data_IF_463969116795
#
_entry.id   IF_463969116795
#
_cell.length_a   1.000
_cell.length_b   1.000
_cell.length_c   1.000
_cell.angle_alpha   90.00
_cell.angle_beta   90.00
_cell.angle_gamma   90.00
#
_symmetry.space_group_name_H-M   'P 1'
#
loop_
_entity.id
_entity.type
_entity.pdbx_description
1 polymer ?
#
# COMPACT_ATOMS: atom_id res chain seq x y z
N UNK A 1 34.43 23.31 -35.82
CA UNK A 1 35.66 22.71 -34.80
C UNK A 1 35.24 22.80 -33.13
N UNK A 2 34.58 23.91 -32.60
CA UNK A 2 34.18 24.08 -31.22
C UNK A 2 32.63 23.28 -30.99
N UNK A 3 32.05 23.11 -32.10
CA UNK A 3 30.66 22.17 -32.08
C UNK A 3 31.31 21.05 -30.97
N UNK A 4 32.05 20.61 -32.34
CA UNK A 4 31.99 18.89 -31.76
C UNK A 4 32.58 18.69 -30.34
N UNK A 5 33.59 19.23 -30.02
CA UNK A 5 34.04 19.53 -28.73
C UNK A 5 33.47 19.56 -27.35
N UNK A 6 31.91 19.99 -27.62
CA UNK A 6 30.84 19.92 -26.33
C UNK A 6 29.73 18.87 -26.66
N UNK A 7 29.83 18.11 -27.80
CA UNK A 7 29.37 16.92 -28.27
C UNK A 7 29.55 15.57 -27.73
N UNK A 8 30.88 15.70 -27.76
CA UNK A 8 32.00 14.37 -27.10
C UNK A 8 31.89 14.42 -25.78
N UNK A 9 31.54 15.69 -24.88
CA UNK A 9 31.32 15.81 -23.58
C UNK A 9 30.26 14.63 -23.29
N UNK A 10 28.68 14.87 -24.25
CA UNK A 10 27.46 14.75 -23.62
C UNK A 10 27.65 13.39 -23.66
N UNK A 11 28.01 12.70 -24.69
CA UNK A 11 27.97 11.41 -24.76
C UNK A 11 29.05 10.56 -23.36
N UNK A 12 29.93 11.09 -22.86
CA UNK A 12 30.70 10.27 -22.34
C UNK A 12 29.85 10.66 -20.47
N UNK A 13 29.76 11.88 -20.40
CA UNK A 13 28.49 12.18 -19.54
C UNK A 13 27.42 11.15 -19.19
N UNK A 14 27.10 10.74 -20.46
CA UNK A 14 25.58 9.94 -20.15
C UNK A 14 26.29 8.90 -19.98
N UNK A 15 27.06 8.21 -20.02
CA UNK A 15 27.91 6.93 -19.90
C UNK A 15 28.47 6.90 -18.86
N UNK A 16 29.16 8.14 -18.47
CA UNK A 16 29.22 7.90 -16.79
C UNK A 16 28.08 7.81 -15.22
N UNK A 17 26.95 8.45 -16.42
CA UNK A 17 25.81 8.50 -15.22
C UNK A 17 25.22 7.23 -15.62
N UNK A 18 25.03 6.54 -16.58
CA UNK A 18 24.76 5.41 -16.77
C UNK A 18 25.32 4.04 -16.26
N UNK A 19 26.87 4.25 -15.88
CA UNK A 19 27.76 3.65 -14.59
C UNK A 19 27.13 3.97 -13.47
N UNK A 20 27.61 4.75 -12.91
CA UNK A 20 27.27 5.76 -11.73
C UNK A 20 25.68 4.97 -11.15
N UNK A 21 24.92 5.46 -12.01
CA UNK A 21 23.58 5.14 -11.26
C UNK A 21 22.60 3.99 -11.53
N UNK A 22 23.33 3.33 -12.54
CA UNK A 22 22.94 1.99 -13.14
C UNK A 22 21.79 2.28 -13.94
N UNK A 23 21.54 3.26 -14.93
CA UNK A 23 20.65 3.53 -15.50
C UNK A 23 21.05 2.47 -17.16
N UNK A 24 20.37 2.13 -17.41
CA UNK A 24 20.33 1.90 -18.91
C UNK A 24 20.88 3.17 -20.12
N UNK A 25 21.90 3.21 -20.79
CA UNK A 25 22.44 4.34 -21.66
C UNK A 25 21.29 4.45 -22.72
N UNK A 26 21.21 3.26 -23.19
CA UNK A 26 19.70 3.36 -24.17
C UNK A 26 18.47 4.17 -23.57
N UNK A 27 18.06 3.71 -22.34
CA UNK A 27 16.94 4.59 -21.64
C UNK A 27 17.25 6.38 -22.00
N UNK A 28 19.05 6.54 -21.14
CA UNK A 28 19.13 7.54 -21.53
C UNK A 28 18.83 8.43 -22.65
N UNK A 29 19.29 7.80 -23.85
CA UNK A 29 19.54 8.55 -25.53
C UNK A 29 17.91 8.75 -25.78
N UNK A 30 17.02 7.75 -25.61
CA UNK A 30 15.66 7.60 -25.60
C UNK A 30 14.70 8.85 -25.42
N UNK A 31 14.79 9.16 -23.70
CA UNK A 31 14.80 9.96 -23.09
C UNK A 31 15.08 11.34 -23.74
N UNK A 32 16.46 11.50 -24.31
CA UNK A 32 16.71 12.82 -24.81
C UNK A 32 16.02 12.97 -26.27
N UNK A 33 16.42 12.06 -26.86
CA UNK A 33 15.89 12.13 -28.46
C UNK A 33 14.40 12.88 -28.46
N UNK A 34 13.62 12.02 -27.03
CA UNK A 34 12.35 12.55 -27.05
C UNK A 34 11.88 14.01 -26.41
N UNK A 35 13.17 14.45 -25.56
CA UNK A 35 12.87 15.83 -25.28
C UNK A 35 13.36 16.68 -26.38
N UNK A 36 14.73 16.69 -27.20
CA UNK A 36 15.14 17.12 -28.44
C UNK A 36 13.83 17.71 -29.35
N UNK A 37 12.76 16.27 -29.94
CA UNK A 37 11.59 16.17 -30.59
C UNK A 37 10.60 17.22 -29.74
N UNK A 38 10.41 17.20 -28.93
CA UNK A 38 9.46 18.20 -28.14
C UNK A 38 10.16 19.33 -28.11
N UNK A 39 11.33 19.55 -27.84
CA UNK A 39 11.60 21.23 -27.80
C UNK A 39 12.17 21.60 -29.31
N UNK A 40 12.00 21.05 -30.37
CA UNK A 40 12.12 21.04 -31.29
C UNK A 40 10.32 21.72 -32.08
N UNK A 41 9.98 20.91 -31.95
CA UNK A 41 8.00 21.01 -32.00
C UNK A 41 7.81 22.35 -31.33
N UNK A 42 8.51 22.67 -30.40
CA UNK A 42 7.78 23.49 -29.75
C UNK A 42 8.36 24.66 -30.24
N UNK A 43 9.68 25.18 -30.83
CA UNK A 43 9.90 26.33 -31.31
C UNK A 43 9.99 26.42 -32.93
N UNK A 44 9.65 25.05 -33.33
CA UNK A 44 9.87 25.41 -35.17
C UNK A 44 9.00 24.80 -35.77
N UNK A 45 7.35 24.34 -34.45
CA UNK A 45 5.88 23.91 -34.98
C UNK A 45 6.04 22.40 -35.42
N UNK A 46 5.07 22.29 -34.55
CA UNK A 46 4.37 20.77 -34.43
C UNK A 46 3.84 19.91 -36.16
N UNK A 47 3.65 20.80 -37.33
CA UNK A 47 2.84 20.75 -38.36
C UNK A 47 3.81 19.35 -39.45
N UNK A 48 5.42 19.28 -38.72
CA UNK A 48 5.67 17.79 -39.89
C UNK A 48 6.03 16.99 -38.58
N UNK A 49 5.96 15.73 -39.41
CA UNK A 49 6.39 14.58 -38.79
C UNK A 49 7.69 14.42 -38.41
N UNK A 50 8.49 15.22 -37.51
CA UNK A 50 9.99 15.40 -37.36
C UNK A 50 10.28 14.25 -36.33
N UNK A 51 11.27 13.44 -36.57
CA UNK A 51 12.25 13.09 -35.82
C UNK A 51 14.10 13.56 -35.43
N UNK A 52 14.05 12.82 -33.64
CA UNK A 52 15.46 13.12 -33.40
C UNK A 52 15.90 12.07 -33.41
N UNK A 53 17.24 11.96 -34.27
CA UNK A 53 18.01 11.00 -34.03
C UNK A 53 19.74 11.64 -32.80
N UNK A 54 20.08 10.53 -32.11
CA UNK A 54 21.36 11.15 -31.40
C UNK A 54 22.42 10.15 -32.26
N UNK A 55 23.48 10.80 -32.72
CA UNK A 55 24.30 9.68 -32.92
C UNK A 55 25.28 8.65 -31.86
N UNK A 56 25.00 7.11 -31.05
CA UNK A 56 25.48 6.96 -29.90
C UNK A 56 27.28 6.66 -29.60
N UNK A 57 27.77 6.87 -30.64
CA UNK A 57 29.34 6.94 -30.59
C UNK A 57 29.52 8.43 -30.70
N UNK A 58 29.34 9.73 -31.25
CA UNK A 58 29.64 11.15 -31.30
C UNK A 58 28.63 12.15 -30.35
N UNK A 59 27.57 11.18 -30.57
CA UNK A 59 26.77 12.32 -29.55
C UNK A 59 25.63 13.19 -30.27
N UNK A 60 26.36 13.66 -31.78
CA UNK A 60 25.55 14.48 -32.20
C UNK A 60 24.30 14.30 -32.68
N UNK A 61 23.65 15.18 -32.54
CA UNK A 61 22.21 14.95 -33.09
C UNK A 61 22.01 15.44 -34.17
N UNK A 62 20.90 15.06 -34.47
CA UNK A 62 20.10 15.50 -35.73
C UNK A 62 19.27 15.60 -36.14
N UNK A 63 18.01 16.48 -36.97
CA UNK A 63 16.68 16.26 -36.86
C UNK A 63 16.31 15.85 -38.33
N UNK A 64 15.34 15.22 -38.29
CA UNK A 64 14.65 14.78 -39.75
C UNK A 64 13.26 14.96 -39.85
N UNK A 65 13.34 15.70 -40.79
CA UNK A 65 11.60 15.18 -41.41
C UNK A 65 11.27 14.02 -42.13
N UNK A 66 10.16 13.03 -41.56
CA UNK A 66 10.44 11.93 -41.76
C UNK A 66 8.84 12.04 -42.67
N UNK A 67 8.84 11.81 -43.85
CA UNK A 67 7.62 11.67 -45.06
C UNK A 67 7.28 10.47 -45.57
N UNK A 68 6.30 10.36 -45.85
CA UNK A 68 6.08 8.94 -46.56
C UNK A 68 6.32 8.95 -47.91
N UNK A 69 7.06 8.01 -49.11
CA UNK A 69 6.86 7.98 -50.33
C UNK A 69 5.85 7.58 -50.77
N UNK A 70 5.12 8.33 -51.66
CA UNK A 70 4.16 8.56 -52.27
C UNK A 70 3.97 8.27 -53.73
N UNK A 71 3.17 7.68 -55.04
CA UNK A 71 3.15 8.61 -56.16
C UNK A 71 2.55 9.58 -56.33
N UNK A 72 1.82 9.74 -55.80
CA UNK A 72 1.15 11.29 -56.06
C UNK A 72 1.09 11.73 -54.62
N UNK A 73 1.32 13.29 -54.67
CA UNK A 73 1.35 13.72 -53.00
C UNK A 73 0.42 14.30 -52.72
N UNK A 74 -0.56 14.21 -51.55
CA UNK A 74 -1.62 14.83 -51.14
C UNK A 74 -1.49 16.08 -49.80
N UNK A 75 -0.25 15.60 -49.11
CA UNK A 75 0.03 16.50 -48.31
C UNK A 75 1.45 16.64 -48.62
N UNK A 76 2.16 17.97 -48.96
CA UNK A 76 3.55 17.83 -48.95
C UNK A 76 4.23 18.05 -47.74
N UNK A 77 3.55 18.33 -46.30
CA UNK A 77 4.40 18.12 -45.32
C UNK A 77 4.22 17.12 -44.47
N UNK A 78 3.99 15.64 -45.06
CA UNK A 78 3.82 14.13 -44.11
C UNK A 78 4.59 13.35 -45.77
N UNK A 79 4.30 13.53 -46.93
CA UNK A 79 4.51 13.00 -48.16
C UNK A 79 5.87 13.42 -48.91
N UNK A 80 6.05 12.46 -49.73
CA UNK A 80 7.03 12.90 -50.64
C UNK A 80 7.02 12.23 -52.11
N UNK A 81 6.72 12.47 -53.06
CA UNK A 81 6.75 11.93 -54.64
C UNK A 81 8.28 10.89 -54.20
N UNK A 82 7.78 9.95 -55.24
CA UNK A 82 8.74 8.68 -55.35
C UNK A 82 9.98 9.30 -56.23
N UNK A 83 9.48 10.30 -57.13
CA UNK A 83 10.44 11.04 -58.14
C UNK A 83 11.76 11.77 -57.25
N UNK A 84 11.33 12.20 -55.99
CA UNK A 84 12.16 13.14 -55.28
C UNK A 84 13.07 12.51 -54.23
N UNK A 85 12.58 11.31 -53.45
CA UNK A 85 12.88 10.17 -52.92
C UNK A 85 13.95 9.59 -53.98
N UNK A 86 14.03 8.99 -55.16
CA UNK A 86 15.11 8.74 -55.43
C UNK A 86 15.07 6.72 -55.67
N UNK A 87 15.49 6.15 -56.16
CA UNK A 87 15.78 4.86 -55.32
C UNK A 87 17.03 4.56 -53.95
N UNK A 88 16.78 3.67 -53.21
CA UNK A 88 16.00 2.34 -53.70
C UNK A 88 14.31 2.17 -52.96
N UNK A 89 13.65 3.85 -52.90
CA UNK A 89 12.32 4.09 -52.25
C UNK A 89 11.53 3.19 -53.07
N UNK A 90 10.20 2.76 -51.95
CA UNK A 90 9.01 2.52 -52.85
C UNK A 90 8.05 2.80 -52.21
N UNK A 91 6.70 3.05 -52.70
CA UNK A 91 5.67 3.38 -52.08
C UNK A 91 5.37 2.75 -50.50
N UNK A 92 5.22 3.34 -49.81
CA UNK A 92 5.32 3.27 -48.71
C UNK A 92 6.68 3.34 -47.64
N UNK A 93 6.97 3.44 -48.68
CA UNK A 93 8.62 3.68 -47.36
C UNK A 93 8.89 5.09 -46.99
N UNK A 94 9.47 5.06 -46.02
CA UNK A 94 9.98 6.50 -45.27
C UNK A 94 11.01 6.93 -45.44
N UNK A 95 10.80 8.39 -45.86
CA UNK A 95 11.97 8.77 -46.43
C UNK A 95 12.51 10.56 -45.48
N UNK A 96 13.64 10.73 -44.63
CA UNK A 96 14.17 11.05 -43.78
C UNK A 96 14.86 11.97 -44.50
N UNK A 97 14.05 13.33 -44.52
CA UNK A 97 15.25 14.58 -44.66
C UNK A 97 15.87 15.16 -43.55
N UNK A 98 17.03 15.40 -43.48
CA UNK A 98 17.94 16.25 -42.41
C UNK A 98 16.93 17.85 -42.61
N UNK A 99 17.14 18.30 -41.65
CA UNK A 99 16.43 19.68 -41.08
C UNK A 99 17.05 20.24 -40.00
N UNK A 100 17.97 19.77 -39.62
CA UNK A 100 18.76 20.38 -38.67
C UNK A 100 19.20 22.16 -38.31
N UNK A 101 18.60 22.91 -37.67
CA UNK A 101 18.45 24.36 -37.41
C UNK A 101 19.87 24.34 -36.78
N UNK A 102 20.77 25.17 -37.70
CA UNK A 102 21.45 25.83 -36.79
C UNK A 102 21.67 26.49 -35.10
N UNK A 103 20.70 27.30 -35.48
CA UNK A 103 20.70 27.57 -34.03
C UNK A 103 19.82 26.57 -32.92
N UNK A 104 19.39 25.61 -32.74
CA UNK A 104 19.30 24.56 -32.47
C UNK A 104 20.15 24.16 -31.82
N UNK A 105 21.44 24.08 -31.70
CA UNK A 105 22.24 23.50 -30.38
C UNK A 105 22.35 24.00 -29.19
N UNK A 106 21.67 25.55 -29.39
CA UNK A 106 21.85 25.69 -27.75
C UNK A 106 20.49 25.40 -26.86
N UNK A 107 19.63 25.12 -27.53
CA UNK A 107 17.92 24.84 -27.24
C UNK A 107 18.38 23.36 -26.66
N UNK A 108 19.19 22.34 -27.65
CA UNK A 108 19.59 21.21 -27.76
C UNK A 108 20.01 20.77 -26.24
N UNK A 109 21.52 21.55 -26.22
CA UNK A 109 21.48 21.91 -24.75
C UNK A 109 21.92 21.49 -23.63
N UNK A 110 20.72 23.06 -23.46
CA UNK A 110 19.64 23.08 -22.53
C UNK A 110 18.61 21.92 -22.42
N UNK A 111 18.11 21.84 -22.91
CA UNK A 111 17.10 20.43 -22.59
C UNK A 111 17.66 18.99 -22.74
N UNK A 112 18.97 18.86 -23.23
CA UNK A 112 19.73 17.87 -22.52
C UNK A 112 20.23 17.54 -20.95
N UNK A 113 20.66 18.24 -20.60
CA UNK A 113 20.64 19.07 -19.35
C UNK A 113 19.52 18.99 -18.38
N UNK A 114 18.52 19.32 -18.48
CA UNK A 114 17.55 19.29 -18.10
C UNK A 114 16.76 17.62 -18.21
N UNK A 115 16.17 17.30 -19.36
CA UNK A 115 16.44 15.65 -19.13
C UNK A 115 17.23 14.59 -18.12
N UNK A 116 18.49 14.65 -18.34
CA UNK A 116 19.40 14.34 -17.44
C UNK A 116 19.47 14.49 -15.85
N UNK A 117 19.30 15.61 -15.37
CA UNK A 117 18.94 15.88 -14.61
C UNK A 117 17.72 15.51 -13.68
N UNK A 118 16.41 15.17 -14.70
CA UNK A 118 15.08 14.60 -14.13
C UNK A 118 15.61 13.18 -14.26
N UNK A 119 16.20 12.76 -15.14
CA UNK A 119 16.54 11.32 -15.28
C UNK A 119 17.01 10.54 -14.00
N UNK A 120 18.26 11.26 -14.07
CA UNK A 120 18.94 10.92 -12.43
C UNK A 120 17.76 11.27 -11.01
N UNK A 121 17.22 11.91 -11.05
CA UNK A 121 16.27 12.09 -9.74
C UNK A 121 14.96 10.90 -10.06
N UNK A 122 14.77 10.33 -11.44
CA UNK A 122 14.04 9.61 -11.41
C UNK A 122 14.35 8.19 -10.83
N UNK A 123 15.61 8.00 -11.51
CA UNK A 123 16.46 6.49 -10.82
C UNK A 123 16.49 6.46 -9.39
N UNK A 124 17.37 7.67 -8.93
CA UNK A 124 17.07 8.00 -7.38
C UNK A 124 15.76 7.59 -6.98
N UNK A 125 15.06 7.88 -7.39
CA UNK A 125 13.34 8.10 -6.34
C UNK A 125 13.50 6.13 -6.74
N UNK A 126 13.07 5.88 -7.79
CA UNK A 126 13.00 4.42 -7.98
C UNK A 126 13.78 3.49 -7.14
N UNK A 127 15.08 3.86 -6.56
CA UNK A 127 16.49 2.88 -5.97
C UNK A 127 15.61 3.31 -4.90
N UNK A 128 15.22 4.58 -3.99
CA UNK A 128 14.73 4.52 -2.63
C UNK A 128 13.67 3.95 -2.40
N UNK A 129 12.42 3.88 -3.44
CA UNK A 129 10.99 2.82 -3.90
C UNK A 129 11.46 1.29 -3.57
N UNK A 130 12.49 0.61 -4.62
CA UNK A 130 12.55 -0.11 -4.33
C UNK A 130 13.30 -1.13 -2.74
N UNK A 131 14.09 -0.06 -2.48
CA UNK A 131 14.94 -0.20 -0.86
C UNK A 131 13.77 -0.30 -0.23
N UNK A 132 12.54 0.40 -0.19
CA UNK A 132 11.63 0.64 1.38
C UNK A 132 10.96 -0.26 0.54
N UNK A 133 10.23 -0.74 -0.50
CA UNK A 133 9.24 -1.58 -0.82
C UNK A 133 9.65 -3.18 0.04
N UNK A 134 11.16 -3.43 -0.49
CA UNK A 134 11.17 -4.86 0.27
C UNK A 134 11.34 -4.90 1.74
N UNK A 135 11.29 -3.70 2.44
CA UNK A 135 10.91 -3.34 3.36
C UNK A 135 9.92 -3.11 4.02
N UNK A 136 8.76 -3.61 3.46
CA UNK A 136 7.33 -3.21 3.60
C UNK A 136 7.18 -4.43 4.78
N UNK A 137 6.17 -4.04 5.88
CA UNK A 137 5.97 -4.90 6.55
C UNK A 137 7.44 -5.07 7.69
N UNK A 138 8.30 -4.61 7.96
CA UNK A 138 9.37 -4.53 8.23
C UNK A 138 9.67 -3.26 8.95
N UNK A 139 10.82 -3.49 10.07
CA UNK A 139 11.31 -2.64 11.13
C UNK A 139 12.12 -1.70 9.91
N UNK A 140 12.03 -0.62 11.02
CA UNK A 140 12.97 0.93 10.22
C UNK A 140 13.34 1.51 11.36
N UNK A 141 14.27 2.25 11.47
CA UNK A 141 15.05 3.55 12.67
C UNK A 141 15.36 4.18 11.80
N UNK A 142 15.45 5.74 12.43
CA UNK A 142 15.69 6.54 12.11
C UNK A 142 15.60 7.76 12.94
N UNK A 143 15.71 9.19 12.70
CA UNK A 143 15.83 10.28 13.49
C UNK A 143 14.79 11.30 13.33
N UNK A 144 14.36 11.90 14.24
CA UNK A 144 12.94 12.82 13.85
C UNK A 144 13.47 13.75 13.50
N UNK A 145 13.07 14.38 12.24
CA UNK A 145 13.69 15.69 11.42
C UNK A 145 13.05 16.39 11.87
N UNK A 146 11.78 16.85 11.63
CA UNK A 146 10.72 18.01 11.58
C UNK A 146 8.92 17.27 11.81
N UNK A 147 8.39 18.68 12.59
CA UNK A 147 6.94 18.12 12.11
C UNK A 147 6.61 19.23 11.60
N UNK A 148 5.59 18.86 10.67
CA UNK A 148 4.39 19.84 9.52
C UNK A 148 3.14 19.58 9.78
N UNK A 149 2.04 19.78 9.93
CA UNK A 149 0.87 19.53 9.95
C UNK A 149 0.49 18.22 10.62
N UNK A 150 1.01 18.00 11.85
CA UNK A 150 0.81 17.16 12.97
C UNK A 150 1.60 15.99 12.55
N UNK A 151 2.12 15.84 11.02
CA UNK A 151 2.75 14.84 10.59
C UNK A 151 4.13 14.87 11.08
N UNK A 152 5.01 13.52 11.55
CA UNK A 152 6.03 13.53 11.99
C UNK A 152 7.29 13.19 10.80
N UNK A 153 7.98 13.61 10.40
CA UNK A 153 9.02 13.27 9.51
C UNK A 153 10.16 13.07 9.94
N UNK A 154 10.77 11.42 9.88
CA UNK A 154 11.68 11.24 9.96
C UNK A 154 13.17 10.61 8.75
N UNK A 155 14.02 10.64 9.01
CA UNK A 155 15.38 10.51 8.53
C UNK A 155 15.83 9.27 8.44
N UNK A 156 15.72 8.51 7.46
CA UNK A 156 15.97 6.74 7.32
C UNK A 156 17.10 6.83 7.08
N UNK A 157 18.29 5.96 7.57
CA UNK A 157 19.67 5.85 6.93
C UNK A 157 20.63 7.11 6.90
N UNK A 158 20.09 8.30 7.18
CA UNK A 158 20.69 9.53 7.50
C UNK A 158 20.58 10.23 5.68
N UNK A 159 19.71 9.97 5.18
CA UNK A 159 19.63 10.56 3.57
C UNK A 159 18.10 10.08 3.18
N UNK A 160 17.22 9.68 3.32
CA UNK A 160 16.15 9.15 2.34
C UNK A 160 14.25 9.74 4.00
N UNK A 161 13.79 10.44 3.31
CA UNK A 161 12.84 11.39 4.23
C UNK A 161 11.60 9.73 4.25
N UNK A 162 11.08 9.92 5.48
CA UNK A 162 9.37 9.10 5.64
C UNK A 162 8.83 9.67 6.94
N UNK A 163 7.68 9.71 6.32
CA UNK A 163 6.43 10.03 6.84
C UNK A 163 5.63 9.19 8.06
N UNK A 164 5.59 9.72 9.24
CA UNK A 164 4.48 8.99 10.43
C UNK A 164 3.41 10.17 10.53
N UNK A 165 2.06 9.21 9.52
CA UNK A 165 1.04 10.83 9.78
C UNK A 165 0.37 10.34 11.18
N UNK A 166 -0.33 11.81 11.39
CA UNK A 166 -0.90 11.75 12.40
C UNK A 166 -1.61 10.00 13.05
N UNK A 167 -2.21 9.89 12.21
CA UNK A 167 -3.60 8.32 12.29
C UNK A 167 -2.34 6.92 12.77
N UNK A 168 -1.46 6.76 12.40
CA UNK A 168 -0.21 5.89 12.54
C UNK A 168 0.63 6.61 13.66
N UNK A 169 0.43 7.93 14.23
CA UNK A 169 1.38 8.28 15.75
C UNK A 169 0.31 7.55 17.07
N UNK A 170 1.70 6.68 17.75
CA UNK A 170 0.14 6.96 19.56
C UNK A 170 0.06 7.88 20.47
N UNK A 171 -1.02 8.08 20.96
CA UNK A 171 -1.68 8.80 21.71
C UNK A 171 -0.65 8.80 22.65
N UNK A 172 0.37 10.03 23.06
CA UNK A 172 1.14 10.19 24.17
C UNK A 172 2.13 9.64 24.62
N UNK A 173 2.66 8.99 23.62
CA UNK A 173 4.44 9.09 22.57
C UNK A 173 4.37 10.65 22.28
N UNK A 174 6.23 10.96 23.04
CA UNK A 174 6.34 12.34 22.57
C UNK A 174 7.66 11.89 22.17
N UNK A 175 8.47 12.74 20.66
CA UNK A 175 9.93 12.50 20.47
C UNK A 175 10.15 13.94 20.08
N UNK A 176 11.33 13.88 20.68
CA UNK A 176 11.68 15.49 20.22
C UNK A 176 12.59 16.02 18.99
N UNK A 177 12.92 16.43 18.04
CA UNK A 177 13.56 16.75 17.20
C UNK A 177 15.28 15.98 17.68
N UNK A 178 15.50 15.30 16.44
CA UNK A 178 17.11 14.63 16.33
C UNK A 178 16.53 13.31 17.51
N UNK A 179 15.32 12.96 18.39
CA UNK A 179 14.81 11.90 18.67
C UNK A 179 15.65 10.77 18.10
N UNK A 180 16.02 9.63 18.28
CA UNK A 180 16.03 8.12 17.78
C UNK A 180 14.77 7.64 18.01
N UNK A 181 14.09 7.02 16.79
CA UNK A 181 12.94 5.74 16.44
C UNK A 181 12.77 5.36 15.57
N UNK A 182 12.53 3.64 16.01
CA UNK A 182 12.19 2.50 14.99
C UNK A 182 10.30 2.48 15.05
N UNK A 183 10.06 2.39 14.04
CA UNK A 183 9.25 2.22 13.32
C UNK A 183 8.78 1.17 12.26
N UNK A 184 7.67 0.90 11.97
CA UNK A 184 7.15 0.05 11.12
C UNK A 184 6.83 0.37 9.68
N UNK A 185 7.34 -0.24 8.46
CA UNK A 185 6.99 0.41 7.35
C UNK A 185 5.82 0.00 7.26
N UNK A 186 4.22 0.76 6.87
CA UNK A 186 3.31 0.33 6.70
C UNK A 186 2.77 0.06 5.40
N UNK A 187 3.16 1.32 4.15
CA UNK A 187 3.15 1.44 3.21
C UNK A 187 4.44 2.43 2.40
N UNK A 188 4.76 2.10 1.02
CA UNK A 188 5.49 2.69 -0.13
C UNK A 188 4.78 3.38 -1.05
N UNK A 189 4.69 4.56 -0.91
CA UNK A 189 3.87 5.02 -2.31
C UNK A 189 4.89 5.75 -3.51
N UNK A 190 4.59 5.77 -4.69
CA UNK A 190 5.39 6.40 -5.71
C UNK A 190 4.18 7.89 -6.17
N UNK A 191 4.65 8.70 -5.66
CA UNK A 191 4.40 9.93 -5.45
C UNK A 191 5.55 11.04 -6.88
N UNK A 192 4.90 11.63 -7.31
CA UNK A 192 5.30 13.24 -7.96
C UNK A 192 6.93 13.68 -7.65
N UNK A 193 6.14 13.90 -6.24
CA UNK A 193 7.39 14.69 -5.33
C UNK A 193 8.58 13.68 -5.22
N UNK A 194 8.11 12.19 -5.32
CA UNK A 194 8.81 11.37 -5.25
C UNK A 194 8.65 10.20 -4.37
N UNK A 195 9.01 8.77 -4.00
CA UNK A 195 8.55 8.13 -2.98
C UNK A 195 8.67 8.25 -1.40
N UNK A 196 7.42 8.18 -1.12
CA UNK A 196 6.78 8.33 0.06
C UNK A 196 6.52 7.34 0.93
N UNK A 197 7.26 6.83 2.45
CA UNK A 197 7.81 5.71 2.78
C UNK A 197 6.62 6.15 4.10
N UNK A 198 5.60 5.61 4.50
CA UNK A 198 5.10 5.87 5.74
C UNK A 198 5.18 4.80 6.61
N UNK A 199 5.09 5.59 7.23
CA UNK A 199 5.33 4.48 8.98
C UNK A 199 4.27 4.47 9.65
N UNK A 200 4.42 3.60 11.00
CA UNK A 200 3.48 3.68 11.72
C UNK A 200 4.03 3.17 13.22
N UNK A 201 3.78 3.65 14.30
CA UNK A 201 3.72 3.17 15.80
C UNK A 201 2.61 2.86 16.44
N UNK A 202 1.48 2.73 15.72
CA UNK A 202 0.02 2.34 15.82
C UNK A 202 0.18 1.07 15.74
N UNK A 203 0.51 0.51 14.50
CA UNK A 203 0.60 -0.99 13.72
C UNK A 203 0.74 -2.24 14.62
N UNK A 204 0.11 -3.04 14.69
CA UNK A 204 0.25 -4.45 15.46
C UNK A 204 1.69 -5.21 14.69
N UNK A 205 1.88 -4.77 13.36
CA UNK A 205 3.08 -5.54 13.37
C UNK A 205 3.93 -4.88 13.78
N UNK A 206 4.39 -3.78 14.30
CA UNK A 206 5.28 -2.86 15.19
C UNK A 206 5.93 -4.15 16.25
N UNK A 207 5.09 -4.43 17.42
CA UNK A 207 4.75 -5.51 17.85
C UNK A 207 5.62 -6.78 17.87
N UNK A 208 4.97 -6.77 17.16
CA UNK A 208 5.37 -8.79 16.09
C UNK A 208 6.89 -8.82 15.69
N UNK A 209 7.46 -7.63 14.43
CA UNK A 209 8.49 -7.54 14.56
C UNK A 209 9.66 -6.85 15.74
N UNK A 210 8.92 -6.55 16.40
CA UNK A 210 9.83 -6.26 18.14
C UNK A 210 10.13 -7.28 18.85
N UNK A 211 9.36 -8.51 18.66
CA UNK A 211 9.13 -9.52 19.27
C UNK A 211 10.07 -10.54 18.79
N UNK A 212 9.97 -11.12 16.82
CA UNK A 212 10.81 -11.51 16.53
C UNK A 212 12.69 -11.20 16.33
N UNK A 213 12.82 -9.45 16.76
CA UNK A 213 14.15 -9.00 16.78
C UNK A 213 14.47 -9.62 18.46
N UNK A 214 13.59 -9.58 19.64
CA UNK A 214 14.35 -9.76 20.67
C UNK A 214 14.23 -11.35 21.39
N UNK A 215 13.31 -12.05 20.70
CA UNK A 215 12.87 -13.71 20.90
C UNK A 215 13.30 -14.29 19.84
N UNK A 216 14.75 -15.23 20.37
CA UNK A 216 15.15 -15.81 19.60
C UNK A 216 14.52 -16.98 18.45
N UNK A 217 13.52 -17.99 19.59
CA UNK A 217 12.79 -18.87 19.02
C UNK A 217 11.35 -18.33 18.48
N UNK A 218 11.35 -17.10 18.21
CA UNK A 218 10.38 -16.42 16.87
C UNK A 218 11.14 -16.67 16.18
N UNK A 219 11.87 -16.33 15.73
CA UNK A 219 13.44 -15.52 14.78
C UNK A 219 13.32 -17.39 14.13
N UNK A 220 13.72 -18.02 15.09
CA UNK A 220 13.65 -19.11 14.64
C UNK A 220 12.67 -20.36 14.09
N UNK A 221 11.24 -19.78 14.41
CA UNK A 221 10.17 -20.30 14.08
C UNK A 221 9.93 -21.80 15.19
N UNK A 222 10.01 -21.70 16.29
CA UNK A 222 10.10 -22.44 17.15
C UNK A 222 8.26 -21.99 18.13
N UNK A 223 8.43 -20.80 18.33
CA UNK A 223 7.49 -20.19 18.76
C UNK A 223 6.29 -19.42 17.72
N UNK A 224 5.57 -19.23 17.65
CA UNK A 224 4.95 -18.67 16.51
C UNK A 224 4.21 -17.53 17.39
N UNK A 225 3.78 -16.41 16.92
CA UNK A 225 2.64 -15.51 16.93
C UNK A 225 1.17 -15.79 16.63
N UNK A 226 0.35 -15.99 16.78
CA UNK A 226 -0.81 -16.74 16.76
C UNK A 226 -1.86 -15.43 15.98
N UNK A 227 -1.64 -14.65 16.69
CA UNK A 227 -3.00 -13.31 17.19
C UNK A 227 -1.87 -12.43 17.75
N UNK A 228 -2.58 -10.58 17.74
CA UNK A 228 -1.71 -9.53 18.34
C UNK A 228 -3.14 -9.06 18.07
N UNK A 229 -3.35 -8.61 19.59
CA UNK A 229 -4.40 -7.13 20.01
C UNK A 229 -4.06 -6.13 20.43
N UNK A 230 -3.77 -4.69 20.01
CA UNK A 230 -3.00 -3.89 20.53
C UNK A 230 -4.01 -2.71 20.49
N UNK A 231 -3.66 -1.59 21.92
CA UNK A 231 -3.96 -0.47 22.25
C UNK A 231 -2.77 0.32 22.40
N UNK A 232 -2.10 1.28 21.19
CA UNK A 232 -1.33 1.95 21.26
C UNK A 232 -0.47 2.52 22.30
N UNK A 233 0.43 2.41 22.67
CA UNK A 233 0.97 3.37 23.94
C UNK A 233 0.07 2.84 25.57
N UNK A 234 -0.63 1.83 25.48
CA UNK A 234 -1.03 1.58 26.71
C UNK A 234 -1.02 -0.26 26.63
N UNK A 235 -1.46 -1.12 26.34
CA UNK A 235 -1.56 -2.06 26.49
C UNK A 235 -1.60 -2.96 24.73
N UNK A 236 -0.81 -4.09 25.38
CA UNK A 236 -1.12 -5.44 23.97
C UNK A 236 -0.89 -6.62 24.42
N UNK A 237 -1.95 -7.84 24.03
CA UNK A 237 -1.60 -8.97 23.98
C UNK A 237 -1.62 -9.51 22.99
N UNK A 238 -0.47 -10.92 23.30
CA UNK A 238 -0.03 -11.33 21.90
C UNK A 238 0.01 -12.58 22.53
N UNK A 239 -1.00 -13.55 21.51
CA UNK A 239 -1.26 -15.10 21.92
C UNK A 239 -0.03 -15.92 20.95
N UNK A 240 0.44 -16.81 21.72
CA UNK A 240 1.74 -17.28 21.11
C UNK A 240 1.47 -19.27 21.28
N UNK A 241 2.17 -19.61 20.43
CA UNK A 241 1.91 -21.43 20.42
C UNK A 241 3.55 -21.54 20.29
N UNK A 242 4.25 -22.81 20.89
CA UNK A 242 5.14 -23.37 20.37
C UNK A 242 5.04 -24.65 19.80
N UNK A 243 6.05 -24.77 18.46
CA UNK A 243 5.68 -25.96 17.73
C UNK A 243 7.00 -27.35 18.66
N UNK A 244 7.09 -26.86 19.53
CA UNK A 244 8.05 -28.40 20.31
C UNK A 244 7.32 -28.02 21.58
N UNK A 245 7.40 -29.41 22.43
CA UNK A 245 6.82 -29.47 23.79
C UNK A 245 7.52 -29.10 24.71
N UNK A 246 8.71 -29.47 24.48
CA UNK A 246 9.88 -29.05 25.12
C UNK A 246 10.43 -27.44 25.73
N UNK A 247 9.29 -26.59 24.47
CA UNK A 247 9.68 -24.96 24.07
C UNK A 247 8.32 -24.26 24.99
N UNK A 248 8.22 -23.94 26.27
CA UNK A 248 7.46 -23.25 26.83
C UNK A 248 7.09 -21.72 26.11
N UNK A 249 6.17 -21.25 25.69
CA UNK A 249 6.36 -20.08 24.47
C UNK A 249 5.90 -18.85 25.41
N UNK A 250 5.55 -18.85 26.72
CA UNK A 250 5.11 -17.78 27.42
C UNK A 250 7.28 -17.65 27.89
N UNK A 251 7.55 -18.50 28.20
CA UNK A 251 8.27 -18.47 29.10
C UNK A 251 9.82 -17.81 27.96
N UNK A 252 10.16 -18.37 26.88
CA UNK A 252 10.52 -17.83 25.59
C UNK A 252 10.90 -16.41 25.21
N UNK A 253 9.33 -15.77 25.45
CA UNK A 253 9.18 -14.06 25.03
C UNK A 253 9.47 -13.64 26.58
N UNK A 254 9.11 -13.90 27.22
CA UNK A 254 9.89 -13.01 28.82
C UNK A 254 11.06 -12.78 28.75
N UNK A 255 11.88 -14.03 28.45
CA UNK A 255 13.30 -14.21 28.67
C UNK A 255 13.48 -14.54 30.72
N UNK A 256 14.88 -14.77 30.75
CA UNK A 256 15.49 -13.67 31.94
C UNK A 256 14.98 -13.03 32.34
N UNK A 257 14.37 -13.14 34.25
CA UNK A 257 13.85 -12.17 34.83
C UNK A 257 12.96 -10.98 33.84
N UNK A 258 12.47 -11.62 33.08
CA UNK A 258 11.17 -10.90 31.77
C UNK A 258 12.17 -9.68 30.96
N UNK A 259 13.88 -9.81 31.09
CA UNK A 259 14.41 -9.11 29.94
C UNK A 259 13.66 -8.75 28.37
N UNK A 260 13.51 -10.00 28.04
CA UNK A 260 13.39 -9.43 26.45
C UNK A 260 11.87 -8.83 26.44
N UNK A 261 10.93 -8.94 26.91
CA UNK A 261 9.84 -8.35 26.77
C UNK A 261 9.81 -7.17 27.06
N UNK A 262 10.93 -6.62 28.42
CA UNK A 262 10.84 -5.17 28.99
C UNK A 262 11.95 -4.61 27.65
N UNK A 263 12.24 -4.99 27.25
CA UNK A 263 12.87 -4.61 25.84
C UNK A 263 12.02 -4.01 25.01
N UNK A 264 11.24 -4.83 24.42
CA UNK A 264 10.06 -4.53 23.59
C UNK A 264 9.28 -3.90 24.30
N UNK A 265 9.15 -3.59 25.58
CA UNK A 265 8.36 -2.54 26.28
C UNK A 265 8.65 -1.22 25.88
N UNK A 266 10.27 -1.16 26.24
CA UNK A 266 10.88 -0.18 26.46
C UNK A 266 10.92 0.55 25.01
N UNK A 267 10.86 -0.15 23.91
CA UNK A 267 11.20 0.11 22.49
C UNK A 267 9.52 0.74 22.28
N UNK A 268 8.48 0.87 23.15
CA UNK A 268 7.07 1.19 22.89
C UNK A 268 6.75 2.43 23.66
N UNK A 269 8.27 2.73 24.48
CA UNK A 269 8.00 3.53 25.19
C UNK A 269 6.86 3.50 26.79
N UNK A 270 7.33 2.30 27.09
CA UNK A 270 6.31 1.81 28.46
C UNK A 270 5.15 1.27 28.45
N UNK A 271 4.70 1.09 26.88
CA UNK A 271 3.55 -0.22 26.11
C UNK A 271 3.47 -1.50 27.26
N UNK A 272 2.75 -1.82 27.74
CA UNK A 272 2.01 -3.04 28.31
C UNK A 272 1.86 -4.85 28.12
N UNK A 273 2.76 -5.37 27.81
CA UNK A 273 2.68 -6.41 26.95
C UNK A 273 2.26 -7.77 27.59
N UNK A 274 1.15 -8.46 27.47
CA UNK A 274 0.82 -9.49 27.71
C UNK A 274 1.35 -10.74 26.52
N UNK A 275 1.47 -11.68 27.38
CA UNK A 275 2.19 -12.99 26.51
C UNK A 275 1.02 -14.11 26.96
N UNK A 276 -0.12 -14.33 25.65
CA UNK A 276 -1.31 -15.07 26.40
C UNK A 276 -0.42 -16.57 25.48
N UNK A 277 -0.94 -17.77 26.37
CA UNK A 277 -1.04 -19.05 25.53
C UNK A 277 -2.21 -19.01 24.64
N UNK A 278 -1.23 -19.80 23.39
CA UNK A 278 -3.13 -19.72 22.46
C UNK A 278 -3.10 -21.39 22.57
N UNK A 279 -4.67 -21.58 22.35
CA UNK A 279 -4.94 -22.90 22.22
C UNK A 279 -6.17 -22.91 21.18
N UNK A 280 -6.22 -24.12 20.48
CA UNK A 280 -7.16 -24.33 19.88
C UNK A 280 -8.73 -24.59 19.95
N UNK A 281 -8.79 -25.13 21.02
CA UNK A 281 -9.98 -25.08 21.84
C UNK A 281 -10.11 -23.44 22.57
N UNK A 282 -11.38 -22.86 22.02
CA UNK A 282 -12.18 -21.56 21.97
C UNK A 282 -11.94 -20.79 23.18
N UNK A 283 -12.81 -22.16 24.65
CA UNK A 283 -12.79 -22.05 25.81
C UNK A 283 -11.88 -21.86 26.39
N UNK A 284 -10.69 -22.41 26.45
CA UNK A 284 -9.54 -22.62 26.84
C UNK A 284 -8.77 -21.39 26.36
N UNK A 285 -8.87 -20.91 25.47
CA UNK A 285 -8.28 -19.63 24.79
C UNK A 285 -8.68 -18.23 25.23
N UNK A 286 -9.98 -18.36 25.44
CA UNK A 286 -10.64 -17.05 25.79
C UNK A 286 -10.56 -16.97 27.36
N UNK A 287 -10.19 -18.26 27.90
CA UNK A 287 -9.61 -17.90 29.86
C UNK A 287 -7.75 -17.69 29.75
N UNK A 288 -7.49 -17.88 28.89
CA UNK A 288 -6.07 -17.78 28.68
C UNK A 288 -5.84 -16.10 28.12
N UNK A 289 -6.75 -15.67 27.69
CA UNK A 289 -6.96 -14.40 26.83
C UNK A 289 -7.09 -13.26 28.08
N UNK A 290 -8.03 -13.35 29.11
CA UNK A 290 -8.87 -12.68 29.80
C UNK A 290 -7.51 -12.87 31.31
N UNK A 291 -6.31 -13.46 31.32
CA UNK A 291 -5.31 -13.57 32.07
C UNK A 291 -5.04 -11.52 32.53
N UNK A 292 -4.54 -11.24 33.12
CA UNK A 292 -4.63 -12.32 35.12
C UNK A 292 -6.24 -12.43 35.27
N UNK A 293 -6.95 -12.11 35.24
CA UNK A 293 -7.91 -12.43 35.53
C UNK A 293 -8.50 -14.22 35.82
N UNK A 294 -9.02 -14.78 36.67
CA UNK A 294 -9.17 -16.16 36.27
C UNK A 294 -10.49 -16.59 36.15
N UNK A 295 -10.44 -17.18 35.28
CA UNK A 295 -11.99 -17.57 34.46
C UNK A 295 -12.79 -18.36 35.40
N UNK A 296 -13.92 -18.89 35.60
CA UNK A 296 -14.60 -20.37 36.37
C UNK A 296 -15.08 -21.38 35.09
N UNK A 297 -15.51 -20.47 33.99
CA UNK A 297 -16.35 -21.08 33.07
C UNK A 297 -16.59 -20.42 32.05
N UNK A 298 -16.27 -20.99 30.67
CA UNK A 298 -16.87 -19.99 29.33
C UNK A 298 -17.70 -20.87 28.25
N UNK A 299 -18.92 -20.14 28.51
CA UNK A 299 -20.00 -20.80 27.62
C UNK A 299 -20.13 -20.40 26.02
N UNK A 300 -19.93 -21.11 24.96
CA UNK A 300 -19.99 -20.63 23.44
C UNK A 300 -21.37 -20.62 22.94
N UNK A 301 -21.46 -19.59 22.36
CA UNK A 301 -23.07 -19.26 21.77
C UNK A 301 -22.24 -19.55 19.98
N UNK A 302 -21.80 -20.37 19.00
CA UNK A 302 -21.09 -20.47 17.93
C UNK A 302 -21.86 -19.49 16.90
N UNK A 303 -23.13 -19.67 17.04
CA UNK A 303 -23.66 -19.23 15.67
C UNK A 303 -24.01 -17.77 15.72
N UNK A 304 -23.64 -17.28 17.21
CA UNK A 304 -23.56 -15.33 17.25
C UNK A 304 -22.42 -15.20 17.56
N UNK A 305 -21.43 -16.11 17.61
CA UNK A 305 -19.86 -15.69 18.06
C UNK A 305 -19.64 -15.05 19.56
N UNK A 306 -20.11 -15.25 20.29
CA UNK A 306 -20.73 -14.92 21.40
C UNK A 306 -20.07 -15.72 22.58
N UNK A 307 -19.10 -15.66 23.38
CA UNK A 307 -18.84 -16.32 24.81
C UNK A 307 -19.73 -15.77 26.14
N UNK A 308 -20.03 -16.31 27.27
CA UNK A 308 -20.67 -15.73 27.96
C UNK A 308 -19.21 -15.75 29.40
N UNK A 309 -18.72 -15.59 29.69
CA UNK A 309 -17.59 -15.63 30.85
C UNK A 309 -18.21 -15.45 32.36
N UNK A 310 -17.93 -16.65 32.58
CA UNK A 310 -18.09 -16.30 33.83
C UNK A 310 -17.24 -16.36 35.38
N UNK A 311 -17.16 -15.15 35.91
CA UNK A 311 -15.43 -15.17 36.81
C UNK A 311 -15.96 -15.14 38.28
N UNK A 312 -15.32 -14.99 39.16
CA UNK A 312 -16.02 -14.60 40.98
C UNK A 312 -15.96 -13.55 40.82
N UNK A 313 -16.77 -13.03 41.98
CA UNK A 313 -16.85 -11.73 41.66
C UNK A 313 -16.10 -10.91 42.12
N UNK A 314 -15.02 -11.07 43.27
CA UNK A 314 -14.08 -10.22 43.38
C UNK A 314 -13.12 -10.41 42.20
N UNK A 315 -13.06 -10.95 41.33
CA UNK A 315 -12.56 -11.21 39.54
C UNK A 315 -12.98 -10.06 38.44
N UNK A 316 -14.33 -9.71 38.70
CA UNK A 316 -14.90 -9.00 37.66
C UNK A 316 -14.38 -7.81 37.44
N UNK A 317 -13.89 -7.02 38.22
CA UNK A 317 -13.61 -5.62 37.74
C UNK A 317 -12.20 -5.97 37.06
N UNK A 318 -11.38 -6.80 37.63
CA UNK A 318 -10.04 -7.44 37.01
C UNK A 318 -9.84 -7.92 35.10
N UNK A 319 -11.74 -9.06 35.42
CA UNK A 319 -11.83 -9.24 33.73
C UNK A 319 -12.04 -8.31 32.77
N UNK A 320 -12.86 -7.62 33.10
CA UNK A 320 -13.31 -6.29 32.62
C UNK A 320 -12.00 -5.41 32.26
N UNK A 321 -11.42 -4.65 32.97
CA UNK A 321 -10.29 -4.45 33.03
C UNK A 321 -10.27 -3.18 33.07
N UNK A 322 -9.36 -1.69 33.01
CA UNK A 322 -10.23 -0.61 33.06
C UNK A 322 -10.71 0.10 31.94
N UNK A 323 -11.61 0.59 32.05
CA UNK A 323 -12.59 1.53 30.71
C UNK A 323 -12.73 0.19 29.99
N UNK A 324 -12.89 -1.33 30.38
CA UNK A 324 -13.15 -2.15 29.79
C UNK A 324 -12.18 -2.22 28.51
N UNK A 325 -10.47 -2.90 28.85
CA UNK A 325 -9.30 -2.91 28.20
C UNK A 325 -9.25 -4.17 28.17
N UNK A 326 -8.72 -4.91 29.14
CA UNK A 326 -9.25 -6.42 29.75
C UNK A 326 -9.69 -7.37 28.29
N UNK A 327 -11.00 -6.74 28.85
CA UNK A 327 -11.82 -8.04 27.99
C UNK A 327 -12.27 -7.09 26.52
N UNK A 328 -12.15 -6.08 26.20
CA UNK A 328 -11.68 -5.47 24.64
C UNK A 328 -10.32 -6.14 23.63
N UNK A 329 -9.51 -5.72 24.42
CA UNK A 329 -8.07 -6.78 24.04
C UNK A 329 -8.47 -8.27 23.93
N UNK A 330 -9.20 -9.02 24.97
CA UNK A 330 -9.24 -10.21 24.75
C UNK A 330 -10.08 -10.55 23.91
N UNK A 331 -11.42 -10.02 23.48
CA UNK A 331 -12.15 -9.90 22.90
C UNK A 331 -11.59 -10.08 20.87
N UNK A 332 -10.52 -8.77 20.98
CA UNK A 332 -10.28 -8.46 19.77
C UNK A 332 -8.87 -9.62 19.42
N UNK A 333 -8.32 -10.13 20.36
CA UNK A 333 -7.37 -11.31 20.21
C UNK A 333 -8.03 -12.92 20.10
N UNK A 334 -8.95 -13.29 20.31
CA UNK A 334 -9.61 -14.53 20.00
C UNK A 334 -11.03 -14.29 19.09
N UNK A 335 -11.35 -13.34 18.69
CA UNK A 335 -12.17 -13.25 17.25
C UNK A 335 -13.66 -13.24 18.02
N UNK A 336 -13.76 -13.42 19.11
CA UNK A 336 -15.18 -13.71 20.13
C UNK A 336 -15.50 -12.34 20.61
N UNK A 337 -16.92 -12.33 20.44
CA UNK A 337 -17.46 -11.29 21.44
C UNK A 337 -17.68 -11.81 22.80
N UNK A 338 -16.79 -11.05 23.94
CA UNK A 338 -17.40 -11.62 25.04
C UNK A 338 -18.19 -11.03 25.76
N UNK A 339 -18.91 -11.36 26.81
CA UNK A 339 -19.84 -10.63 27.86
C UNK A 339 -19.40 -11.67 29.34
N UNK A 340 -19.17 -10.83 30.25
CA UNK A 340 -18.29 -10.90 31.22
C UNK A 340 -19.46 -10.95 32.77
N UNK A 341 -19.70 -12.11 33.33
CA UNK A 341 -20.49 -12.18 34.46
C UNK A 341 -20.05 -12.22 35.65
N UNK A 342 -20.40 -11.62 37.02
CA UNK A 342 -19.91 -12.30 38.29
C UNK A 342 -20.74 -13.82 37.92
N UNK A 343 -19.95 -15.13 39.30
CA UNK A 343 -20.58 -15.65 39.50
C UNK A 343 -21.96 -15.58 39.99
N UNK A 344 -22.19 -14.79 41.10
CA UNK A 344 -23.73 -14.40 41.74
C UNK A 344 -24.99 -13.94 40.32
N UNK A 345 -24.08 -13.77 38.83
CA UNK A 345 -25.47 -12.86 38.20
C UNK A 345 -25.39 -13.80 36.86
N UNK A 346 -24.75 -15.11 36.97
CA UNK A 346 -24.30 -15.98 35.65
C UNK A 346 -25.36 -16.45 35.12
N UNK A 347 -26.81 -16.49 35.79
CA UNK A 347 -27.82 -17.31 35.35
C UNK A 347 -28.78 -16.30 34.95
N UNK A 348 -28.51 -15.08 35.57
CA UNK A 348 -30.02 -14.14 34.96
C UNK A 348 -28.73 -13.49 33.66
N UNK A 349 -27.54 -13.16 33.29
CA UNK A 349 -27.06 -13.32 32.15
C UNK A 349 -27.15 -13.60 30.90
N UNK A 350 -26.92 -15.47 31.35
CA UNK A 350 -27.31 -16.09 30.31
C UNK A 350 -29.04 -16.23 29.54
N UNK A 351 -29.91 -15.80 30.65
CA UNK A 351 -31.45 -15.78 31.05
C UNK A 351 -31.35 -14.39 29.76
N UNK A 352 -30.85 -13.16 30.11
CA UNK A 352 -30.88 -12.09 29.10
C UNK A 352 -30.70 -12.51 27.74
N UNK A 353 -29.34 -13.18 27.56
CA UNK A 353 -28.96 -13.36 26.62
C UNK A 353 -29.55 -14.43 25.85
N UNK A 354 -30.37 -15.02 26.02
CA UNK A 354 -31.31 -16.22 25.67
C UNK A 354 -32.39 -15.37 24.82
N UNK A 355 -33.37 -14.46 25.86
CA UNK A 355 -34.22 -13.44 25.72
C UNK A 355 -33.82 -12.79 24.15
N UNK A 356 -32.66 -11.62 23.83
CA UNK A 356 -32.17 -11.39 23.15
C UNK A 356 -31.77 -11.81 21.93
N UNK A 357 -31.51 -13.15 21.57
CA UNK A 357 -31.39 -14.13 20.89
C UNK A 357 -32.67 -14.25 20.29
N UNK A 358 -33.60 -14.54 21.01
CA UNK A 358 -35.27 -15.32 20.83
C UNK A 358 -35.72 -13.37 20.06
N UNK A 359 -35.60 -12.74 20.35
CA UNK A 359 -36.22 -10.94 19.56
C UNK A 359 -35.91 -11.25 18.41
N UNK A 360 -34.30 -11.14 18.58
CA UNK A 360 -33.52 -10.86 17.26
C UNK A 360 -33.73 -12.15 15.82
N UNK A 361 -33.99 -13.43 16.72
CA UNK A 361 -34.76 -14.44 15.51
C UNK A 361 -36.06 -14.07 15.03
N UNK A 362 -36.81 -13.90 16.24
CA UNK A 362 -38.08 -13.37 15.74
C UNK A 362 -38.67 -11.92 15.06
N UNK A 363 -37.52 -11.17 14.67
CA UNK A 363 -37.51 -9.95 14.07
C UNK A 363 -37.08 -10.47 12.74
N UNK A 364 -35.68 -10.81 12.60
CA UNK A 364 -35.37 -11.23 11.31
C UNK A 364 -36.07 -12.00 10.80
N UNK A 365 -37.28 -13.12 11.42
CA UNK A 365 -38.15 -13.99 9.96
C UNK A 365 -39.26 -12.90 10.33
N UNK A 366 -39.54 -11.96 10.92
CA UNK A 366 -40.72 -10.72 10.01
C UNK A 366 -40.14 -9.85 9.03
N UNK A 367 -38.86 -9.30 9.09
CA UNK A 367 -38.32 -8.89 8.31
C UNK A 367 -38.08 -9.37 6.93
N UNK A 368 -37.77 -10.75 6.79
CA UNK A 368 -37.55 -11.40 5.64
C UNK A 368 -38.94 -11.81 5.19
N UNK A 369 -39.88 -12.09 5.78
CA UNK A 369 -41.04 -12.53 5.65
C UNK A 369 -42.05 -11.20 5.05
N UNK A 370 -41.48 -9.75 5.69
CA UNK A 370 -41.96 -8.50 4.67
C UNK A 370 -40.94 -8.26 3.48
N UNK A 371 -39.84 -8.88 3.54
CA UNK A 371 -39.17 -8.57 2.33
C UNK A 371 -39.67 -9.97 1.20
N UNK A 372 -40.15 -10.82 1.35
CA UNK A 372 -40.76 -11.86 0.69
C UNK A 372 -41.95 -11.60 -0.26
N UNK A 373 -42.42 -11.09 0.79
CA UNK A 373 -44.13 -10.46 0.38
C UNK A 373 -43.85 -8.75 -0.43
N UNK A 374 -42.76 -8.15 -0.29
CA UNK A 374 -42.39 -7.20 -1.41
C UNK A 374 -41.63 -7.44 -2.59
N UNK A 375 -41.13 -8.77 -2.22
CA UNK A 375 -40.24 -8.44 -3.53
C UNK A 375 -41.21 -10.00 -4.55
N UNK A 376 -42.12 -10.36 -3.86
CA UNK A 376 -43.25 -11.26 -4.82
C UNK A 376 -44.38 -10.06 -5.47
N UNK A 377 -44.60 -8.84 -4.83
CA UNK A 377 -45.33 -8.03 -5.17
C UNK A 377 -44.23 -6.90 -6.59
N UNK A 378 -43.38 -6.83 -6.54
CA UNK A 378 -42.71 -6.08 -7.21
C UNK A 378 -42.37 -6.91 -8.47
N UNK A 379 -42.02 -8.29 -8.49
CA UNK A 379 -41.86 -9.02 -9.58
C UNK A 379 -43.24 -9.21 -10.44
N UNK A 380 -43.95 -9.05 -9.56
CA UNK A 380 -45.79 -9.19 -10.61
C UNK A 380 -45.82 -7.78 -11.06
N UNK A 381 -44.82 -6.61 -10.22
CA UNK A 381 -45.59 -5.21 -11.06
C UNK A 381 -44.10 -5.06 -12.37
N UNK A 382 -43.42 -5.45 -12.12
CA UNK A 382 -42.36 -5.66 -13.25
C UNK A 382 -42.01 -6.28 -14.21
N UNK A 383 -42.68 -7.54 -14.09
CA UNK A 383 -43.36 -8.35 -15.33
C UNK A 383 -44.67 -8.12 -15.92
N UNK A 384 -45.31 -7.13 -15.45
CA UNK A 384 -46.58 -6.34 -16.28
C UNK A 384 -45.87 -5.52 -16.93
N UNK A 385 -44.87 -4.46 -16.32
CA UNK A 385 -44.30 -3.03 -17.08
C UNK A 385 -43.29 -3.68 -17.87
N UNK A 386 -42.45 -4.31 -17.88
CA UNK A 386 -41.31 -5.16 -19.22
C UNK A 386 -42.38 -5.59 -20.50
N UNK A 387 -43.34 -6.19 -20.42
CA UNK A 387 -43.85 -6.49 -21.75
C UNK A 387 -44.46 -5.96 -22.12
N UNK A 388 -45.24 -4.72 -22.13
CA UNK A 388 -45.76 -3.70 -22.35
C UNK A 388 -44.49 -2.69 -23.50
N UNK A 389 -43.83 -2.44 -22.64
CA UNK A 389 -42.35 -1.64 -23.25
C UNK A 389 -41.57 -2.16 -24.08
N UNK A 390 -41.60 -3.47 -23.68
CA UNK A 390 -40.65 -4.14 -24.64
C UNK A 390 -41.35 -4.58 -26.17
N UNK A 391 -42.98 -4.70 -25.87
CA UNK A 391 -43.79 -4.62 -27.10
C UNK A 391 -43.58 -3.68 -28.03
N UNK A 392 -43.66 -2.46 -27.41
CA UNK A 392 -44.00 -1.02 -27.72
C UNK A 392 -42.49 -0.69 -28.65
N UNK A 393 -41.14 -1.23 -27.62
CA UNK A 393 -40.29 -0.53 -28.63
C UNK A 393 -39.86 -1.68 -29.53
N UNK A 394 -40.42 -2.76 -29.75
CA UNK A 394 -40.48 -4.08 -31.12
C UNK A 394 -41.32 -3.31 -32.15
N UNK A 395 -42.29 -3.14 -31.96
CA UNK A 395 -43.44 -2.54 -32.91
C UNK A 395 -42.75 -1.12 -33.49
N UNK A 396 -42.00 -0.25 -32.97
CA UNK A 396 -41.02 0.83 -33.34
C UNK A 396 -40.14 0.50 -33.90
N UNK A 397 -39.26 -0.38 -33.93
CA UNK A 397 -38.46 -1.01 -34.42
C UNK A 397 -38.99 -2.12 -36.08
N UNK A 398 -39.79 -2.33 -35.90
CA UNK A 398 -40.79 -2.89 -36.81
C UNK A 398 -41.02 -1.97 -37.93
N UNK A 399 -41.48 -0.51 -37.51
CA UNK A 399 -42.08 0.29 -38.27
C UNK A 399 -40.72 0.96 -39.01
N UNK A 400 -40.16 1.54 -38.52
CA UNK A 400 -38.56 1.79 -38.67
C UNK A 400 -38.20 1.00 -39.45
N UNK A 401 -38.05 -0.19 -40.09
CA UNK A 401 -37.23 -1.34 -40.53
C UNK A 401 -37.67 -1.66 -42.27
N UNK A 402 -39.24 -1.00 -41.97
CA UNK A 402 -40.39 -1.78 -42.96
C UNK A 402 -40.87 -0.78 -43.82
N UNK A 403 -40.68 0.12 -43.19
CA UNK A 403 -41.20 1.34 -44.34
C UNK A 403 -42.77 1.85 -44.13
N UNK A 404 -43.47 1.14 -43.66
CA UNK A 404 -45.08 1.30 -43.31
C UNK A 404 -45.32 2.11 -42.46
#
# INVERSE_FOLDING_TARGET
>A
MAESAADEKLIDVLQFISKERNIPFEMLLEALEAALLTAYKRHYGSEANAIVIVDRQTGEYRVYHRRTVVETVEDPKLEVAMKKAGEPYQPGDFYDEEVTPKEFGRIAAQTAKQVIVQRIREAERDTVYNKYARKLNDLVTGTVQRYEQRNMYVLLEGRDEAILPLSEQVAGETFRINDFIRAYVVDVRKSPKGPQVVLSRAAEGLVQRLLELEVPEIADGIVEIMAIAREGGSRSKVAVRSLRAEVDPIGACLGPKSSRIANVSDNLRGEKIDVIRYDTDPQTFIMNALAPAKVITVELFEDDGVALVVVPDYQLSLAIGRDGQNVRLAARLTGWRLDIASEGEADEARERYLAERTERAGGEEAVAGVAEEAQAGEEVAVAASVDDELIRKLEEFRRERLGE
#
